data_IF_332335117892
#
_entry.id   IF_332335117892
#
_cell.length_a   1.000
_cell.length_b   1.000
_cell.length_c   1.000
_cell.angle_alpha   90.00
_cell.angle_beta   90.00
_cell.angle_gamma   90.00
#
_symmetry.space_group_name_H-M   'P 1'
#
loop_
_entity.id
_entity.type
_entity.pdbx_description
1 polymer ?
#
# COMPACT_ATOMS: atom_id res chain seq x y z
N UNK A 1 -1.18 20.79 -16.51
CA UNK A 1 -0.06 21.59 -17.03
C UNK A 1 0.23 20.88 -18.64
N UNK A 2 0.90 22.32 -19.06
CA UNK A 2 1.04 22.42 -20.75
C UNK A 2 2.71 22.36 -21.14
N UNK A 3 2.79 20.97 -21.53
CA UNK A 3 4.48 21.74 -22.19
C UNK A 3 4.65 22.44 -23.03
N UNK A 4 5.77 22.94 -23.74
CA UNK A 4 6.05 23.89 -24.72
C UNK A 4 6.15 23.05 -25.91
N UNK A 5 6.07 21.90 -26.00
CA UNK A 5 5.50 21.27 -27.09
C UNK A 5 4.25 20.89 -27.27
N UNK A 6 3.71 21.61 -26.88
CA UNK A 6 1.84 21.52 -27.17
C UNK A 6 1.33 19.92 -26.57
N UNK A 7 2.01 19.75 -25.94
CA UNK A 7 1.31 18.25 -24.92
C UNK A 7 0.97 18.92 -23.68
N UNK A 8 -0.50 18.45 -23.50
CA UNK A 8 -0.96 18.80 -21.80
C UNK A 8 -1.31 17.47 -21.17
N UNK A 9 -0.93 17.39 -19.60
CA UNK A 9 -1.22 16.42 -18.93
C UNK A 9 -2.31 17.48 -17.55
N UNK A 10 -3.27 16.46 -17.39
CA UNK A 10 -4.61 17.02 -16.51
C UNK A 10 -4.44 15.78 -15.52
N UNK A 11 -4.25 16.07 -13.98
CA UNK A 11 -4.85 15.02 -13.17
C UNK A 11 -6.59 15.15 -12.94
N UNK A 12 -6.96 14.42 -12.54
CA UNK A 12 -8.51 13.99 -12.03
C UNK A 12 -8.85 13.25 -11.06
N UNK A 13 -9.35 13.38 -9.40
CA UNK A 13 -9.54 12.76 -8.65
C UNK A 13 -10.76 11.88 -9.31
N UNK A 14 -11.59 12.43 -9.88
CA UNK A 14 -13.28 12.13 -10.28
C UNK A 14 -12.83 11.01 -11.19
N UNK A 15 -13.06 10.00 -11.29
CA UNK A 15 -13.21 8.73 -12.54
C UNK A 15 -14.35 8.79 -13.63
N UNK A 16 -15.10 9.99 -13.17
CA UNK A 16 -16.43 10.29 -14.79
C UNK A 16 -15.84 11.01 -15.43
N UNK A 17 -15.05 12.09 -14.90
CA UNK A 17 -14.47 12.94 -15.30
C UNK A 17 -13.58 12.26 -16.44
N UNK A 18 -12.10 11.76 -15.93
CA UNK A 18 -11.05 10.89 -16.54
C UNK A 18 -12.06 10.08 -17.43
N UNK A 19 -13.14 9.11 -17.74
CA UNK A 19 -13.43 8.52 -18.67
C UNK A 19 -13.83 9.66 -19.42
N UNK A 20 -14.49 10.55 -19.33
CA UNK A 20 -15.20 11.56 -20.64
C UNK A 20 -14.43 12.44 -21.38
N UNK A 21 -12.39 12.02 -20.14
CA UNK A 21 -11.73 13.04 -21.53
C UNK A 21 -11.14 11.54 -22.02
N UNK A 22 -10.91 10.78 -22.06
CA UNK A 22 -10.59 9.09 -22.55
C UNK A 22 -11.68 9.25 -24.35
N UNK A 23 -12.56 9.77 -23.84
CA UNK A 23 -13.65 9.88 -25.17
C UNK A 23 -13.88 10.89 -25.94
N UNK A 24 -13.24 12.13 -25.19
CA UNK A 24 -13.59 13.25 -25.90
C UNK A 24 -12.13 14.06 -26.74
N UNK A 25 -10.68 13.12 -26.07
CA UNK A 25 -9.51 13.79 -27.37
C UNK A 25 -8.57 12.96 -28.46
N UNK A 26 -9.09 13.07 -29.32
CA UNK A 26 -8.42 12.49 -30.39
C UNK A 26 -7.13 12.97 -30.22
N UNK A 27 -6.01 12.15 -29.65
CA UNK A 27 -5.20 11.94 -30.10
C UNK A 27 -3.54 11.94 -29.60
N UNK A 28 -3.69 12.84 -28.66
CA UNK A 28 -2.65 13.23 -27.78
C UNK A 28 -2.70 12.15 -25.91
N UNK A 29 -2.01 11.19 -26.81
CA UNK A 29 -1.84 9.94 -25.11
C UNK A 29 -0.68 10.38 -24.42
N UNK A 30 -1.57 10.76 -23.16
CA UNK A 30 -0.98 10.15 -21.36
C UNK A 30 -1.31 9.06 -21.08
N UNK A 31 -0.60 7.94 -21.05
CA UNK A 31 -1.08 6.66 -20.36
C UNK A 31 -0.14 7.03 -19.24
N UNK A 32 -0.72 7.20 -18.26
CA UNK A 32 0.01 6.62 -16.91
C UNK A 32 -0.54 5.59 -16.31
N UNK A 33 0.39 4.75 -16.16
CA UNK A 33 -0.45 3.16 -15.80
C UNK A 33 -1.55 2.33 -14.92
N UNK A 34 -2.11 2.78 -15.09
CA UNK A 34 -3.55 1.76 -14.80
C UNK A 34 -3.22 0.43 -15.93
N UNK A 35 -2.70 -0.68 -16.09
CA UNK A 35 -3.03 -1.21 -17.11
C UNK A 35 -4.56 -1.79 -17.47
N UNK A 36 -4.76 -1.92 -18.90
CA UNK A 36 -6.13 -1.34 -18.93
C UNK A 36 -6.79 -2.86 -18.61
N UNK A 37 -5.94 -3.96 -18.68
CA UNK A 37 -6.51 -5.45 -18.08
C UNK A 37 -6.82 -4.98 -16.31
N UNK A 38 -6.51 -4.22 -15.75
CA UNK A 38 -6.96 -3.66 -14.19
C UNK A 38 -7.87 -3.09 -13.92
N UNK A 39 -7.91 -1.98 -15.10
CA UNK A 39 -9.37 -1.55 -15.60
C UNK A 39 -10.90 -2.26 -16.06
N UNK A 40 -10.46 -3.13 -16.95
CA UNK A 40 -11.39 -4.37 -17.00
C UNK A 40 -12.09 -5.27 -16.15
N UNK A 41 -10.67 -5.74 -15.37
CA UNK A 41 -10.74 -6.37 -13.44
C UNK A 41 -12.01 -5.48 -12.79
N UNK A 42 -11.10 -4.28 -12.51
CA UNK A 42 -12.23 -4.00 -11.98
C UNK A 42 -13.73 -3.24 -12.45
N UNK A 43 -13.76 -3.25 -14.03
CA UNK A 43 -14.92 -2.71 -13.95
C UNK A 43 -15.66 -4.13 -14.22
N UNK A 44 -15.01 -5.28 -14.62
CA UNK A 44 -15.77 -6.37 -14.89
C UNK A 44 -16.15 -7.51 -13.35
N UNK A 45 -15.85 -6.50 -12.23
CA UNK A 45 -15.56 -7.16 -10.57
C UNK A 45 -14.58 -8.79 -10.86
N UNK A 46 -13.60 -9.15 -11.24
CA UNK A 46 -13.44 -10.29 -11.50
C UNK A 46 -11.65 -10.14 -10.92
N UNK A 47 -11.29 -8.74 -10.51
CA UNK A 47 -9.67 -8.51 -9.91
C UNK A 47 -10.27 -9.21 -9.11
N UNK A 48 -8.94 -9.65 -8.11
CA UNK A 48 -8.84 -11.00 -7.06
C UNK A 48 -9.19 -10.12 -5.34
N UNK A 49 -9.87 -9.25 -5.50
CA UNK A 49 -10.42 -8.11 -4.69
C UNK A 49 -11.29 -9.30 -3.89
N UNK A 50 -10.71 -9.58 -2.23
CA UNK A 50 -11.04 -10.18 -1.47
C UNK A 50 -12.23 -9.66 -1.47
N UNK A 51 -13.45 -10.47 -0.67
CA UNK A 51 -14.85 -10.23 -1.05
C UNK A 51 -15.58 -8.60 -0.66
N UNK A 52 -14.45 -8.63 0.37
CA UNK A 52 -14.43 -7.42 1.44
C UNK A 52 -13.93 -5.50 0.83
N UNK A 53 -13.91 -5.74 -0.61
CA UNK A 53 -13.58 -4.54 -1.12
C UNK A 53 -11.86 -3.74 -1.13
N UNK A 54 -11.93 -2.78 -1.23
CA UNK A 54 -10.66 -2.08 -1.31
C UNK A 54 -9.95 -1.24 0.27
N UNK A 55 -9.79 -1.74 1.10
CA UNK A 55 -9.19 -1.48 2.56
C UNK A 55 -7.98 -0.55 2.56
N UNK A 56 -8.24 0.47 2.96
CA UNK A 56 -7.02 1.78 2.91
C UNK A 56 -5.74 1.01 3.72
N UNK A 57 -4.70 1.36 3.51
CA UNK A 57 -3.75 0.75 4.20
C UNK A 57 -3.53 0.55 5.44
N UNK A 58 -3.89 2.20 5.97
CA UNK A 58 -4.10 2.50 7.02
C UNK A 58 -5.23 2.30 8.06
N UNK A 59 -6.04 1.56 7.37
CA UNK A 59 -7.13 0.12 8.28
C UNK A 59 -6.62 -0.44 8.69
N UNK A 60 -5.28 -1.17 7.85
CA UNK A 60 -4.37 -2.27 8.33
C UNK A 60 -3.29 -1.79 8.85
N UNK A 61 -3.09 -0.91 9.41
CA UNK A 61 -2.21 -0.93 10.50
C UNK A 61 -2.73 -1.06 11.39
N UNK A 62 -1.63 -1.31 12.16
CA UNK A 62 -1.21 -1.64 14.35
C UNK A 62 -2.12 -1.07 14.58
N UNK A 63 -2.97 -0.91 15.77
CA UNK A 63 -2.98 0.02 16.74
C UNK A 63 -1.58 0.88 17.18
N UNK A 64 -1.79 2.07 17.92
CA UNK A 64 -0.92 2.63 17.95
C UNK A 64 -0.44 1.93 19.47
N UNK A 65 0.64 2.04 19.85
CA UNK A 65 1.84 1.63 20.97
C UNK A 65 0.99 0.08 20.86
N UNK A 66 0.87 -0.65 19.96
CA UNK A 66 0.49 -2.32 19.82
C UNK A 66 2.12 -3.20 19.51
N UNK A 67 2.42 -4.16 20.40
CA UNK A 67 2.87 -4.69 19.70
C UNK A 67 3.09 -6.09 18.61
N UNK A 68 3.65 -6.11 18.23
CA UNK A 68 3.15 -7.07 17.04
C UNK A 68 4.58 -7.77 16.43
N UNK A 69 4.44 -8.64 15.11
CA UNK A 69 5.57 -9.35 14.84
C UNK A 69 5.42 -8.58 13.25
N UNK A 70 6.79 -8.41 12.96
CA UNK A 70 7.23 -7.50 11.49
C UNK A 70 8.23 -8.04 10.88
N UNK A 71 8.01 -8.17 9.41
CA UNK A 71 9.46 -8.77 8.60
C UNK A 71 9.81 -7.81 7.80
N UNK A 72 10.24 -8.05 7.24
CA UNK A 72 11.30 -7.36 5.80
C UNK A 72 12.11 -8.68 5.02
N UNK A 73 12.03 -8.88 3.68
CA UNK A 73 12.85 -9.23 2.70
C UNK A 73 14.22 -8.01 2.19
N UNK A 74 15.33 -8.46 2.47
CA UNK A 74 16.52 -7.93 2.72
C UNK A 74 17.46 -8.29 1.11
N UNK A 75 18.47 -8.25 1.21
CA UNK A 75 19.41 -8.36 -0.60
C UNK A 75 19.05 -9.19 -0.95
N UNK A 76 18.30 -10.45 -0.82
CA UNK A 76 18.13 -11.98 -1.58
C UNK A 76 17.08 -12.28 -1.37
N UNK A 77 16.08 -12.68 -2.70
CA UNK A 77 14.96 -13.15 -2.33
C UNK A 77 15.45 -14.65 -1.33
N UNK A 78 14.35 -14.26 -0.50
CA UNK A 78 14.24 -15.77 0.73
C UNK A 78 15.20 -15.26 1.91
N UNK A 79 15.95 -13.66 2.03
CA UNK A 79 16.83 -13.48 3.16
C UNK A 79 15.46 -12.35 3.87
N UNK A 80 14.61 -13.21 4.41
CA UNK A 80 13.32 -12.86 5.30
C UNK A 80 14.31 -12.20 6.60
N UNK A 81 14.44 -11.30 7.55
CA UNK A 81 14.11 -10.58 8.93
C UNK A 81 13.00 -10.55 10.00
N UNK A 82 12.76 -11.33 9.99
CA UNK A 82 11.56 -11.31 11.63
C UNK A 82 12.09 -11.10 12.74
N UNK A 83 11.32 -9.79 13.55
CA UNK A 83 11.65 -9.28 14.86
C UNK A 83 9.91 -8.81 15.09
N UNK A 84 10.08 -8.52 16.46
CA UNK A 84 9.04 -7.79 17.23
C UNK A 84 8.98 -6.35 16.85
N UNK A 85 8.32 -5.65 17.49
CA UNK A 85 7.90 -4.20 16.90
C UNK A 85 6.77 -3.87 18.00
N UNK A 86 6.89 -2.50 17.55
CA UNK A 86 6.01 -1.63 18.31
C UNK A 86 5.42 -0.66 16.94
N UNK A 87 4.12 -0.32 17.12
CA UNK A 87 3.87 0.45 16.14
C UNK A 87 3.55 2.12 17.06
N UNK A 88 4.36 3.28 16.37
CA UNK A 88 4.01 4.53 17.14
C UNK A 88 4.10 5.39 16.53
N UNK A 89 3.09 6.12 15.56
CA UNK A 89 3.27 7.19 14.78
C UNK A 89 3.56 8.50 15.30
N UNK A 90 3.73 9.05 14.36
CA UNK A 90 5.14 9.97 15.56
C UNK A 90 5.67 10.42 15.87
N UNK A 91 6.30 9.79 16.77
CA UNK A 91 7.26 9.21 17.95
C UNK A 91 8.18 9.99 17.24
N UNK A 92 9.66 10.59 17.67
CA UNK A 92 10.50 11.04 17.56
C UNK A 92 11.47 9.74 17.02
N UNK A 93 11.45 8.61 17.71
CA UNK A 93 12.50 7.80 17.62
C UNK A 93 11.91 6.91 16.74
N UNK A 94 10.93 6.91 16.47
CA UNK A 94 10.42 6.07 15.44
C UNK A 94 10.59 6.14 13.90
N UNK A 95 11.09 4.95 13.57
CA UNK A 95 11.35 5.04 12.03
C UNK A 95 9.86 4.92 11.46
N UNK A 96 9.11 6.45 10.51
CA UNK A 96 7.84 5.64 9.80
C UNK A 96 6.82 5.47 11.09
N UNK A 97 6.91 5.52 12.00
CA UNK A 97 6.27 4.97 13.05
C UNK A 97 6.33 3.74 13.80
N UNK A 98 7.75 3.04 13.27
CA UNK A 98 7.95 1.80 13.74
C UNK A 98 9.30 1.71 14.87
N UNK A 99 9.32 1.41 15.94
CA UNK A 99 10.63 1.10 16.76
C UNK A 99 10.60 -0.49 16.76
N UNK A 100 11.78 -0.96 16.53
CA UNK A 100 12.10 -2.21 15.90
C UNK A 100 13.44 -2.31 16.72
N UNK A 101 13.71 -2.94 17.90
CA UNK A 101 14.82 -3.24 18.56
C UNK A 101 15.99 -3.88 18.24
N UNK A 102 17.45 -3.07 18.05
CA UNK A 102 18.31 -3.39 17.46
C UNK A 102 18.10 -3.30 16.23
N UNK A 103 17.32 -2.81 15.45
CA UNK A 103 17.14 -2.64 13.50
C UNK A 103 16.62 -1.37 12.84
N UNK A 104 16.59 -0.89 12.35
CA UNK A 104 17.03 0.90 11.98
C UNK A 104 16.12 0.36 10.29
N UNK A 105 15.40 -0.50 9.99
CA UNK A 105 14.89 -0.97 8.97
C UNK A 105 13.06 -0.69 9.19
N UNK A 106 12.79 -0.49 8.34
CA UNK A 106 11.07 -0.17 7.84
C UNK A 106 10.41 -1.65 7.74
N UNK A 107 9.53 -1.85 8.25
CA UNK A 107 8.52 -3.35 8.05
C UNK A 107 8.08 -3.45 6.50
N UNK A 108 8.04 -4.28 5.75
CA UNK A 108 7.10 -4.92 4.55
C UNK A 108 5.85 -5.48 5.14
N UNK A 109 5.92 -6.41 5.96
CA UNK A 109 4.72 -7.68 6.81
C UNK A 109 5.05 -7.48 7.71
N UNK A 110 3.71 -7.19 8.35
CA UNK A 110 3.29 -7.31 9.96
C UNK A 110 2.25 -8.12 10.21
N UNK A 111 2.00 -8.91 11.61
CA UNK A 111 0.83 -9.45 11.91
C UNK A 111 0.97 -9.30 13.61
N UNK A 112 0.04 -9.77 14.12
CA UNK A 112 -0.42 -9.43 15.95
C UNK A 112 0.58 -11.06 16.26
N UNK A 113 0.85 -10.32 17.35
CA UNK A 113 1.53 -11.10 18.12
C UNK A 113 0.34 -12.76 18.39
N UNK A 114 0.87 -14.04 18.86
CA UNK A 114 0.17 -14.97 18.78
C UNK A 114 0.01 -14.75 20.43
N UNK A 115 -1.63 -15.39 20.45
CA UNK A 115 -1.84 -15.08 21.94
C UNK A 115 -1.21 -16.15 22.66
N UNK A 116 -0.69 -15.82 24.29
CA UNK A 116 0.20 -16.35 24.76
C UNK A 116 -0.25 -18.06 24.97
N UNK A 117 0.47 -18.71 24.97
CA UNK A 117 0.41 -20.86 25.73
C UNK A 117 -0.29 -20.64 26.65
N UNK A 118 -1.59 -21.25 26.79
CA UNK A 118 -2.18 -21.27 27.67
C UNK A 118 -1.62 -22.64 28.67
N UNK A 119 -1.14 -22.80 29.73
CA UNK A 119 -1.03 -23.38 31.01
C UNK A 119 -2.18 -24.55 31.04
N UNK A 120 -1.36 -25.77 30.91
CA UNK A 120 -1.96 -27.04 30.52
C UNK A 120 -2.11 -27.33 32.38
N UNK A 121 -3.32 -26.56 32.86
CA UNK A 121 -3.80 -27.12 34.40
C UNK A 121 -3.72 -28.71 35.07
#
# INVERSE_FOLDING_TARGET
MQFDDGRTCAFHTDGAKAAQWLLACDGNKVQEYVRIERYQEAVIGNSPVTPDGWISCSERMPDSKTGVLVAREFDRKGDWRMKWATYIPGHPDANDGWIIPGASWIPSHWMPLPEPPQEEK
#
